data_IF_399005815161
#
_entry.id   IF_399005815161
#
_cell.length_a   1.000
_cell.length_b   1.000
_cell.length_c   1.000
_cell.angle_alpha   90.00
_cell.angle_beta   90.00
_cell.angle_gamma   90.00
#
_symmetry.space_group_name_H-M   'P 1'
#
loop_
_entity.id
_entity.type
_entity.pdbx_description
1 polymer ?
#
# COMPACT_ATOMS: atom_id res chain seq x y z
N UNK A 1 -6.44 8.99 -41.98
CA UNK A 1 -5.02 8.58 -41.29
C UNK A 1 -4.94 9.28 -40.55
N UNK A 2 -4.64 10.83 -39.96
CA UNK A 2 -4.23 11.33 -38.67
C UNK A 2 -5.02 10.97 -37.90
N UNK A 3 -6.46 11.00 -37.75
CA UNK A 3 -7.79 11.05 -36.82
C UNK A 3 -7.38 9.90 -36.60
N UNK A 4 -7.62 8.79 -37.31
CA UNK A 4 -7.15 7.35 -36.65
C UNK A 4 -5.94 6.65 -35.67
N UNK A 5 -4.63 7.64 -36.52
CA UNK A 5 -3.83 7.60 -35.31
C UNK A 5 -4.30 7.99 -34.13
N UNK A 6 -4.75 9.17 -34.22
CA UNK A 6 -4.94 10.27 -32.70
C UNK A 6 -6.17 9.44 -32.17
N UNK A 7 -7.24 8.76 -32.43
CA UNK A 7 -7.72 7.75 -31.70
C UNK A 7 -7.16 6.60 -31.13
N UNK A 8 -6.52 5.58 -31.79
CA UNK A 8 -5.54 4.76 -31.58
C UNK A 8 -4.68 5.29 -30.80
N UNK A 9 -3.76 6.26 -30.58
CA UNK A 9 -3.02 6.80 -29.20
C UNK A 9 -3.69 7.29 -28.27
N UNK A 10 -4.76 7.67 -28.60
CA UNK A 10 -6.19 7.95 -27.31
C UNK A 10 -6.34 6.74 -26.15
N UNK A 11 -6.93 5.48 -27.27
CA UNK A 11 -7.04 4.42 -26.21
C UNK A 11 -5.63 3.59 -26.11
N UNK A 12 -5.02 4.21 -26.57
CA UNK A 12 -3.33 3.63 -25.65
C UNK A 12 -2.88 4.51 -24.81
N UNK A 13 -3.59 4.68 -23.84
CA UNK A 13 -3.62 5.58 -22.63
C UNK A 13 -4.95 5.20 -21.89
N UNK A 14 -5.56 4.47 -22.30
CA UNK A 14 -6.83 3.87 -21.81
C UNK A 14 -6.16 2.83 -20.75
N UNK A 15 -5.20 2.01 -20.48
CA UNK A 15 -4.53 1.46 -19.46
C UNK A 15 -3.96 2.03 -18.18
N UNK A 16 -3.47 3.39 -18.65
CA UNK A 16 -3.16 3.92 -17.21
C UNK A 16 -4.25 4.72 -16.68
N UNK A 17 -5.53 4.37 -17.39
CA UNK A 17 -6.54 5.00 -16.45
C UNK A 17 -7.33 3.76 -15.90
N UNK A 18 -7.60 2.38 -16.33
CA UNK A 18 -8.44 1.46 -16.47
C UNK A 18 -7.43 0.49 -15.25
N UNK A 19 -5.82 0.35 -14.91
CA UNK A 19 -5.15 -0.10 -14.46
C UNK A 19 -5.42 0.45 -12.61
N UNK A 20 -5.46 1.49 -12.26
CA UNK A 20 -6.09 2.03 -11.03
C UNK A 20 -7.23 1.76 -11.00
N UNK A 21 -8.17 2.17 -12.01
CA UNK A 21 -9.46 1.52 -11.75
C UNK A 21 -9.80 0.32 -10.85
N UNK A 22 -8.99 -0.69 -11.78
CA UNK A 22 -8.78 -2.10 -11.33
C UNK A 22 -8.45 -2.46 -10.49
N UNK A 23 -6.91 -1.84 -10.15
CA UNK A 23 -6.39 -2.09 -8.54
C UNK A 23 -6.99 -1.65 -7.08
N UNK A 24 -8.15 -0.14 -7.51
CA UNK A 24 -9.21 -0.02 -6.59
C UNK A 24 -10.06 -1.00 -6.67
N UNK A 25 -10.48 -1.85 -7.29
CA UNK A 25 -11.78 -2.68 -7.06
C UNK A 25 -11.62 -4.04 -6.92
N UNK A 26 -10.20 -4.47 -6.65
CA UNK A 26 -9.64 -5.83 -6.50
C UNK A 26 -10.01 -6.45 -4.84
N UNK A 27 -10.83 -7.32 -4.93
CA UNK A 27 -11.50 -7.41 -3.48
C UNK A 27 -10.28 -8.00 -2.52
N UNK A 28 -10.51 -6.85 -1.49
CA UNK A 28 -9.50 -7.20 -0.19
C UNK A 28 -9.27 -8.45 0.20
N UNK A 29 -8.10 -9.61 0.28
CA UNK A 29 -8.10 -10.37 0.84
C UNK A 29 -7.35 -10.39 2.18
N UNK A 30 -8.43 -11.39 3.10
CA UNK A 30 -8.01 -11.25 4.37
C UNK A 30 -7.12 -12.60 4.74
N UNK A 31 -6.23 -12.21 5.81
CA UNK A 31 -5.26 -13.20 6.34
C UNK A 31 -5.73 -14.16 7.17
N UNK A 32 -5.98 -15.44 6.63
CA UNK A 32 -6.97 -16.29 7.35
C UNK A 32 -5.91 -17.56 7.86
N UNK A 33 -6.06 -18.66 8.63
CA UNK A 33 -5.30 -19.53 9.17
C UNK A 33 -4.80 -20.59 8.20
N UNK A 34 -5.76 -20.72 6.97
CA UNK A 34 -5.10 -21.47 5.48
C UNK A 34 -3.85 -21.04 5.06
N UNK A 35 -3.64 -19.72 5.05
CA UNK A 35 -2.56 -18.82 4.66
C UNK A 35 -0.97 -19.12 5.68
N UNK A 36 -0.13 -19.17 4.79
CA UNK A 36 1.56 -19.47 4.81
C UNK A 36 1.53 -18.37 6.24
N UNK A 37 1.23 -17.41 6.05
CA UNK A 37 1.38 -16.41 7.21
C UNK A 37 0.96 -16.39 8.42
N UNK A 38 -0.75 -16.62 8.10
CA UNK A 38 -1.94 -17.00 9.12
C UNK A 38 -1.38 -18.09 9.99
N UNK A 39 -1.36 -18.94 9.37
CA UNK A 39 -0.33 -20.56 9.95
C UNK A 39 0.54 -19.97 10.74
N UNK A 40 2.17 -19.29 10.31
CA UNK A 40 3.21 -19.15 11.14
C UNK A 40 2.57 -18.49 12.32
N UNK A 41 2.07 -17.07 12.40
CA UNK A 41 1.64 -16.33 13.03
C UNK A 41 0.68 -16.86 14.33
N UNK A 42 0.36 -18.20 14.27
CA UNK A 42 -0.95 -18.65 14.81
C UNK A 42 0.34 -20.11 15.84
N UNK A 43 1.88 -20.28 15.01
CA UNK A 43 2.20 -20.89 15.88
C UNK A 43 3.89 -20.45 16.68
N UNK A 44 3.71 -19.05 16.01
CA UNK A 44 4.95 -18.02 17.10
C UNK A 44 4.15 -17.02 17.77
N UNK A 45 2.84 -16.88 17.79
CA UNK A 45 2.62 -15.46 18.89
C UNK A 45 2.63 -15.56 20.15
N UNK A 46 3.34 -17.25 20.90
CA UNK A 46 3.30 -16.89 21.98
C UNK A 46 4.75 -17.91 22.59
N UNK A 47 5.72 -17.21 21.74
CA UNK A 47 6.92 -17.41 21.65
C UNK A 47 7.59 -16.34 22.71
N UNK A 48 8.58 -16.12 23.58
CA UNK A 48 8.76 -15.53 24.37
C UNK A 48 9.19 -14.21 23.86
N UNK A 49 9.76 -14.03 22.90
CA UNK A 49 10.64 -12.93 22.59
C UNK A 49 9.86 -12.56 21.13
N UNK A 50 8.53 -12.99 20.88
CA UNK A 50 8.10 -12.02 19.84
C UNK A 50 7.00 -11.21 20.06
N UNK A 51 6.40 -10.69 19.65
CA UNK A 51 5.49 -9.71 19.47
C UNK A 51 4.84 -9.63 18.68
N UNK A 52 3.21 -10.11 18.56
CA UNK A 52 2.59 -9.74 17.27
C UNK A 52 1.69 -8.73 17.54
N UNK A 53 1.50 -7.79 16.41
CA UNK A 53 0.60 -6.59 16.85
C UNK A 53 -0.02 -6.55 15.51
N UNK A 54 -1.90 -5.96 15.44
CA UNK A 54 -2.40 -5.39 14.45
C UNK A 54 -1.81 -4.11 13.90
N UNK A 55 -1.90 -3.98 13.06
CA UNK A 55 -1.65 -2.33 12.40
C UNK A 55 -2.50 -1.99 11.54
N UNK A 56 -4.18 -1.73 11.95
CA UNK A 56 -4.92 -1.57 11.51
C UNK A 56 -5.67 -2.77 10.66
N UNK A 57 -6.61 -2.32 9.88
CA UNK A 57 -6.85 -3.56 9.21
C UNK A 57 -6.61 -3.20 7.89
N UNK A 58 -6.61 -2.09 7.12
CA UNK A 58 -5.87 -2.58 5.65
C UNK A 58 -4.96 -1.42 5.27
N UNK A 59 -4.37 -0.44 6.28
CA UNK A 59 -3.38 0.84 5.99
C UNK A 59 -3.94 1.69 5.27
N UNK A 60 -4.87 1.76 4.93
CA UNK A 60 -6.16 3.12 3.92
C UNK A 60 -6.94 3.74 4.81
N UNK A 61 -6.77 4.78 4.72
CA UNK A 61 -8.03 5.81 5.05
C UNK A 61 -9.05 5.25 4.06
N UNK A 62 -10.67 6.06 3.81
CA UNK A 62 -11.45 6.05 3.49
C UNK A 62 -11.31 6.27 1.84
N UNK A 63 -10.46 7.18 2.02
CA UNK A 63 -10.38 7.68 0.45
C UNK A 63 -9.02 7.06 -0.21
N UNK A 64 -8.80 5.75 0.73
CA UNK A 64 -7.25 5.18 -0.13
C UNK A 64 -6.01 6.23 -0.22
N UNK A 65 -5.78 6.95 0.87
CA UNK A 65 -4.04 7.27 1.45
C UNK A 65 -4.13 6.10 1.94
N UNK A 66 -2.76 6.18 1.94
CA UNK A 66 -2.25 5.01 2.63
C UNK A 66 -1.09 4.92 3.98
N UNK A 67 -1.42 6.85 4.13
CA UNK A 67 -0.49 6.74 5.53
C UNK A 67 -0.77 6.68 7.06
N UNK A 68 -2.43 6.92 7.33
CA UNK A 68 -2.67 7.14 8.47
C UNK A 68 -4.47 6.50 8.60
N UNK A 69 -4.65 5.13 8.74
CA UNK A 69 -6.05 4.69 8.77
C UNK A 69 -7.14 5.63 9.50
N UNK A 70 -6.50 5.62 10.62
CA UNK A 70 -7.07 6.51 11.89
C UNK A 70 -7.47 8.14 11.91
N UNK A 71 -6.38 8.49 11.64
CA UNK A 71 -6.50 10.16 11.26
C UNK A 71 -6.20 10.52 10.09
N UNK A 72 -6.53 11.87 9.80
CA UNK A 72 -6.59 12.55 8.81
C UNK A 72 -6.59 14.03 9.08
N UNK A 73 -5.24 15.30 8.51
CA UNK A 73 -5.45 16.26 9.24
C UNK A 73 -6.48 17.08 7.68
N UNK A 74 -6.69 16.40 7.16
CA UNK A 74 -7.40 17.30 5.34
C UNK A 74 -9.12 16.53 5.20
N UNK A 75 -9.03 15.84 6.03
CA UNK A 75 -10.58 15.02 5.95
C UNK A 75 -10.86 13.99 7.41
N UNK A 76 -12.14 14.36 7.77
CA UNK A 76 -12.72 13.88 9.18
C UNK A 76 -13.10 11.98 8.84
N UNK A 77 -12.55 11.08 9.48
CA UNK A 77 -12.82 10.00 9.37
C UNK A 77 -13.72 9.80 10.21
N UNK A 78 -15.37 9.46 9.25
CA UNK A 78 -16.21 8.79 10.47
C UNK A 78 -15.64 7.72 11.45
N UNK A 79 -16.55 7.97 12.84
CA UNK A 79 -15.83 6.68 13.57
C UNK A 79 -16.77 5.54 13.28
N UNK A 80 -17.52 5.21 12.63
CA UNK A 80 -18.01 3.71 12.26
C UNK A 80 -17.00 2.85 11.32
N UNK A 81 -16.34 4.28 10.88
CA UNK A 81 -15.19 3.56 9.76
C UNK A 81 -13.86 3.09 10.49
N UNK A 82 -13.57 3.58 11.85
CA UNK A 82 -12.76 3.52 12.47
C UNK A 82 -13.27 2.25 13.75
N UNK A 83 -14.55 2.25 14.23
CA UNK A 83 -15.34 0.99 14.20
C UNK A 83 -15.09 -0.38 14.07
N UNK A 84 -15.45 -0.35 12.49
CA UNK A 84 -15.78 -1.23 11.39
C UNK A 84 -13.85 -1.70 11.54
N UNK A 85 -13.47 -1.20 11.07
CA UNK A 85 -11.90 -1.72 10.86
C UNK A 85 -11.30 -2.05 12.03
N UNK A 86 -11.65 -1.83 13.31
CA UNK A 86 -10.82 -1.99 14.44
C UNK A 86 -11.41 -3.56 14.91
N UNK A 87 -13.13 -3.74 14.49
CA UNK A 87 -13.86 -4.70 14.37
C UNK A 87 -13.25 -6.14 13.54
N UNK A 88 -13.27 -5.67 12.36
CA UNK A 88 -12.76 -6.50 11.70
C UNK A 88 -11.03 -7.12 11.67
N UNK A 89 -10.39 -6.02 11.90
CA UNK A 89 -8.88 -6.56 11.92
C UNK A 89 -8.46 -7.77 13.12
N UNK A 90 -9.79 -7.29 14.39
CA UNK A 90 -9.46 -8.23 15.55
C UNK A 90 -10.19 -9.61 15.19
N UNK A 91 -11.61 -9.87 14.10
CA UNK A 91 -12.19 -10.87 13.88
C UNK A 91 -10.73 -11.39 13.45
N UNK A 92 -10.45 -11.06 12.19
CA UNK A 92 -9.58 -11.87 11.75
C UNK A 92 -8.18 -12.23 12.27
N UNK A 93 -7.42 -11.24 13.33
CA UNK A 93 -6.41 -12.31 14.60
C UNK A 93 -7.05 -13.13 15.44
N UNK A 94 -8.49 -12.80 15.87
CA UNK A 94 -8.84 -14.12 16.54
C UNK A 94 -9.45 -15.30 15.83
N UNK A 95 -9.76 -15.49 14.80
CA UNK A 95 -9.66 -16.85 13.77
C UNK A 95 -8.35 -17.14 13.88
N UNK A 96 -7.21 -16.73 13.80
CA UNK A 96 -5.70 -17.20 13.60
C UNK A 96 -5.31 -17.90 15.29
N UNK A 97 -6.29 -17.68 16.00
CA UNK A 97 -6.03 -18.25 16.98
C UNK A 97 -5.11 -17.40 18.25
N UNK A 98 -4.56 -16.03 17.85
CA UNK A 98 -3.69 -14.94 18.94
C UNK A 98 -4.74 -14.75 19.97
N UNK A 99 -4.59 -14.92 20.87
CA UNK A 99 -5.00 -14.54 22.09
C UNK A 99 -4.78 -13.24 22.54
N UNK A 100 -3.54 -13.06 22.89
CA UNK A 100 -2.84 -11.78 23.24
C UNK A 100 -1.87 -10.78 22.33
N UNK A 101 -2.04 -9.79 21.51
CA UNK A 101 -1.51 -8.93 20.78
C UNK A 101 -1.63 -7.22 21.03
N UNK A 102 -0.25 -6.57 20.01
CA UNK A 102 -0.78 -5.54 20.29
C UNK A 102 -1.53 -4.92 19.11
N UNK A 103 -1.82 -3.58 19.59
CA UNK A 103 -2.48 -2.72 18.31
C UNK A 103 -1.65 -1.25 18.14
N UNK A 104 -1.00 -1.02 16.78
CA UNK A 104 -0.35 -0.29 16.93
C UNK A 104 -1.00 0.46 15.57
N UNK A 105 -1.14 1.61 15.53
CA UNK A 105 -1.82 2.48 14.33
C UNK A 105 -0.97 2.66 13.44
N UNK A 106 -1.08 2.76 12.08
CA UNK A 106 -0.61 3.12 11.38
C UNK A 106 -0.57 4.45 11.09
N UNK A 107 0.93 4.93 10.91
CA UNK A 107 1.88 6.28 10.39
C UNK A 107 1.89 6.74 11.92
N UNK A 108 2.04 6.35 13.06
CA UNK A 108 1.58 7.09 14.23
C UNK A 108 0.61 8.43 14.47
N UNK A 109 -0.44 7.91 13.68
CA UNK A 109 -1.56 8.77 14.15
C UNK A 109 -2.96 8.16 14.03
N UNK A 110 -3.39 9.36 15.44
CA UNK A 110 -5.10 8.48 15.47
C UNK A 110 -5.20 9.68 16.65
N UNK A 111 -6.50 9.47 16.83
CA UNK A 111 -7.16 10.39 17.85
C UNK A 111 -8.12 10.04 18.95
N UNK A 112 -8.73 10.70 19.28
CA UNK A 112 -9.42 10.08 20.83
C UNK A 112 -10.13 9.11 20.78
N UNK A 113 -11.07 9.19 19.25
CA UNK A 113 -11.99 7.93 18.83
C UNK A 113 -11.10 6.64 19.29
N UNK A 114 -10.28 6.43 18.57
CA UNK A 114 -9.60 5.57 18.61
C UNK A 114 -9.14 4.64 19.45
N UNK A 115 -8.57 5.92 20.41
CA UNK A 115 -8.57 5.10 21.92
C UNK A 115 -10.07 4.79 23.05
N UNK A 116 -11.36 5.26 22.46
CA UNK A 116 -12.39 4.92 23.32
C UNK A 116 -12.72 3.95 22.60
N UNK A 117 -12.88 3.43 21.13
CA UNK A 117 -12.89 1.84 20.75
C UNK A 117 -12.14 0.92 21.21
N UNK A 118 -10.85 1.33 21.42
CA UNK A 118 -9.88 0.42 21.72
C UNK A 118 -10.29 -0.10 23.27
N UNK A 119 -10.38 0.77 24.08
CA UNK A 119 -10.52 0.69 25.26
C UNK A 119 -12.47 -0.14 25.56
N UNK A 120 -13.15 0.30 25.13
CA UNK A 120 -13.89 -0.63 24.64
C UNK A 120 -14.09 -2.07 24.22
N UNK A 121 -13.29 -2.23 23.20
CA UNK A 121 -13.10 -3.88 22.74
C UNK A 121 -11.88 -4.74 23.59
N UNK A 122 -11.71 -4.11 25.03
CA UNK A 122 -10.92 -4.48 25.90
C UNK A 122 -9.42 -4.28 25.87
N UNK A 123 -9.05 -3.61 25.30
CA UNK A 123 -7.58 -3.07 25.68
C UNK A 123 -7.20 -2.29 26.53
N UNK A 124 -6.26 -2.42 26.99
CA UNK A 124 -5.03 -1.63 27.81
C UNK A 124 -4.49 -0.44 26.45
N UNK A 125 -4.65 0.76 26.85
CA UNK A 125 -4.16 1.48 26.07
C UNK A 125 -2.96 2.38 26.83
N UNK A 126 -1.99 2.70 25.83
CA UNK A 126 -1.23 3.46 26.42
C UNK A 126 -0.83 4.38 25.36
N UNK A 127 -0.95 5.42 26.46
CA UNK A 127 -0.37 6.54 25.66
C UNK A 127 0.72 7.57 26.22
N UNK A 128 2.06 7.81 25.16
CA UNK A 128 3.11 8.25 25.29
C UNK A 128 3.35 9.69 24.49
N UNK A 129 4.46 9.83 24.48
CA UNK A 129 4.98 10.99 23.35
C UNK A 129 6.95 10.22 22.88
N UNK A 130 6.51 9.88 21.30
CA UNK A 130 7.75 9.48 20.56
C UNK A 130 8.63 10.38 21.14
N UNK A 131 10.14 9.85 21.25
CA UNK A 131 11.05 10.35 20.99
C UNK A 131 12.14 9.72 20.13
N UNK A 132 12.63 10.54 19.55
CA UNK A 132 13.87 10.18 18.42
C UNK A 132 13.67 10.20 16.53
N UNK A 133 14.42 9.49 15.81
CA UNK A 133 14.30 9.45 14.60
C UNK A 133 13.72 8.52 13.59
N UNK A 134 12.03 9.60 13.86
CA UNK A 134 11.26 9.62 12.26
C UNK A 134 11.10 9.61 10.98
N UNK A 135 11.56 9.16 9.68
CA UNK A 135 11.76 10.02 8.80
C UNK A 135 10.60 10.79 8.71
N UNK A 136 11.14 12.37 8.10
CA UNK A 136 10.67 13.45 8.85
C UNK A 136 9.17 13.66 7.44
N UNK A 137 9.19 12.57 5.99
CA UNK A 137 7.99 13.09 5.24
C UNK A 137 6.82 12.56 5.82
N UNK A 138 6.59 11.78 6.58
CA UNK A 138 5.27 11.29 7.32
C UNK A 138 5.08 12.04 8.60
N UNK A 139 5.92 12.84 9.23
CA UNK A 139 5.99 13.92 10.41
C UNK A 139 5.68 14.91 9.47
N UNK A 140 4.65 15.36 10.20
CA UNK A 140 3.98 16.49 9.68
C UNK A 140 3.87 17.66 11.10
N UNK A 141 4.85 18.28 10.99
CA UNK A 141 4.82 19.61 11.89
C UNK A 141 4.68 19.65 13.29
N UNK A 142 5.77 19.99 14.05
CA UNK A 142 5.98 20.53 15.54
C UNK A 142 4.82 20.51 16.01
N UNK A 143 4.49 18.97 16.51
CA UNK A 143 4.27 18.55 17.62
C UNK A 143 4.38 17.42 18.25
N UNK A 144 4.70 17.18 19.81
CA UNK A 144 4.99 16.14 19.95
C UNK A 144 4.31 15.21 19.58
N UNK A 145 5.18 14.50 18.92
CA UNK A 145 4.50 13.24 18.08
C UNK A 145 3.64 12.50 19.55
N UNK A 146 2.92 11.86 19.91
CA UNK A 146 2.14 10.97 20.84
C UNK A 146 2.47 9.48 19.94
N UNK A 147 2.35 8.25 20.72
CA UNK A 147 2.48 7.43 20.34
C UNK A 147 0.86 6.91 21.06
N UNK A 148 0.09 5.59 20.32
CA UNK A 148 -0.69 4.63 21.28
C UNK A 148 0.21 3.54 20.58
N UNK A 149 -0.20 2.93 22.31
CA UNK A 149 0.26 0.84 22.48
C UNK A 149 -1.09 0.99 23.05
N UNK A 150 -1.65 -0.42 22.52
CA UNK A 150 -2.98 -1.18 22.92
C UNK A 150 -2.24 -2.38 23.07
N UNK A 151 -3.01 -3.20 24.38
CA UNK A 151 -2.36 -4.21 24.84
C UNK A 151 -3.76 -5.47 24.92
N UNK A 152 -4.11 -6.41 24.50
CA UNK A 152 -5.53 -6.62 24.50
C UNK A 152 -5.60 -7.40 25.71
N UNK A 153 -6.74 -7.19 26.25
CA UNK A 153 -6.56 -8.25 27.68
C UNK A 153 -7.20 -9.43 27.78
N UNK A 154 -7.26 -10.67 28.30
CA UNK A 154 -7.81 -11.76 28.05
C UNK A 154 -8.33 -11.99 29.32
N UNK A 155 -9.77 -12.36 29.22
CA UNK A 155 -10.26 -12.46 30.09
C UNK A 155 -10.78 -11.36 31.15
N UNK A 156 -10.30 -9.99 30.80
CA UNK A 156 -10.42 -8.64 31.27
C UNK A 156 -9.06 -8.70 32.29
N UNK A 157 -7.93 -9.22 32.01
CA UNK A 157 -6.61 -9.28 32.61
C UNK A 157 -5.26 -9.04 31.46
N UNK A 158 -4.61 -8.12 31.67
CA UNK A 158 -3.66 -8.83 31.04
C UNK A 158 -2.54 -10.42 31.20
N UNK A 159 -2.04 -10.60 30.47
CA UNK A 159 -1.32 -12.03 30.28
C UNK A 159 -0.29 -11.86 30.67
N UNK A 160 0.83 -12.79 31.12
CA UNK A 160 2.08 -12.57 31.27
C UNK A 160 2.80 -11.89 30.23
N UNK A 161 2.25 -12.08 28.98
CA UNK A 161 3.34 -11.41 28.28
C UNK A 161 3.06 -9.99 27.45
N UNK A 162 1.67 -9.56 27.79
CA UNK A 162 1.07 -8.56 28.20
C UNK A 162 1.81 -7.24 29.10
N UNK A 163 2.42 -7.99 30.18
CA UNK A 163 3.02 -7.76 31.29
C UNK A 163 4.65 -7.69 31.47
N UNK A 164 4.82 -8.52 30.75
CA UNK A 164 6.38 -8.47 30.15
C UNK A 164 6.60 -6.77 29.16
N UNK A 165 5.74 -7.22 28.44
CA UNK A 165 6.32 -6.08 27.24
C UNK A 165 5.79 -4.61 28.04
N UNK A 166 4.96 -4.33 28.98
CA UNK A 166 4.27 -3.55 29.53
C UNK A 166 5.92 -2.84 30.64
N UNK A 167 6.70 -4.11 31.12
CA UNK A 167 8.16 -3.87 31.99
C UNK A 167 9.26 -3.42 31.36
N UNK A 168 9.17 -3.73 29.81
CA UNK A 168 10.09 -3.56 28.94
C UNK A 168 10.28 -1.53 28.29
N UNK A 169 8.63 -1.64 27.97
CA UNK A 169 8.37 -0.37 27.55
C UNK A 169 7.79 0.58 28.53
N UNK A 170 7.94 0.59 29.39
CA UNK A 170 6.95 1.16 31.02
C UNK A 170 7.59 0.68 32.14
N UNK A 171 8.96 0.34 32.59
CA UNK A 171 9.27 -0.03 33.97
C UNK A 171 8.49 0.93 35.10
N UNK A 172 8.52 2.02 35.11
CA UNK A 172 7.89 2.85 36.00
C UNK A 172 6.39 2.77 36.52
N UNK A 173 5.84 2.17 35.35
CA UNK A 173 4.42 1.60 35.23
C UNK A 173 4.07 0.29 36.44
N UNK A 174 5.28 -0.52 37.20
CA UNK A 174 4.99 -1.36 37.95
C UNK A 174 4.88 -0.82 39.38
N UNK A 175 5.59 0.44 39.35
CA UNK A 175 5.41 0.78 40.89
C UNK A 175 3.65 1.45 41.71
N UNK A 176 2.67 1.41 40.99
CA UNK A 176 1.43 1.97 41.32
C UNK A 176 0.63 0.38 41.10
N UNK A 177 0.48 0.17 42.57
CA UNK A 177 -1.17 -1.28 42.44
C UNK A 177 -1.78 -0.72 42.20
N UNK A 178 -3.01 -1.27 41.25
CA UNK A 178 -4.08 -1.65 41.21
C UNK A 178 -5.03 -0.27 40.80
N UNK A 179 -4.16 0.64 40.53
CA UNK A 179 -5.24 2.33 39.65
C UNK A 179 -3.54 2.67 38.99
N UNK A 180 -3.90 1.60 37.38
CA UNK A 180 -3.47 2.47 36.02
C UNK A 180 -3.53 3.90 35.89
N UNK A 181 -3.58 4.85 37.11
CA UNK A 181 -4.03 6.21 36.87
C UNK A 181 -3.12 6.85 35.69
N UNK A 182 -3.53 7.25 34.43
CA UNK A 182 -3.08 8.12 33.58
C UNK A 182 -2.17 8.81 33.54
N UNK A 183 -1.12 8.67 33.90
CA UNK A 183 -0.19 9.54 33.80
C UNK A 183 1.89 8.84 33.92
N UNK A 184 1.55 7.48 33.69
CA UNK A 184 3.08 7.03 33.08
C UNK A 184 2.85 7.47 31.74
N UNK A 185 3.79 8.55 31.69
CA UNK A 185 4.41 9.13 29.80
C UNK A 185 4.96 8.02 29.77
N UNK A 186 5.04 6.82 28.34
CA UNK A 186 6.02 6.03 28.18
C UNK A 186 7.47 6.66 27.66
N UNK A 187 8.34 6.40 27.93
CA UNK A 187 9.00 7.16 27.42
C UNK A 187 10.48 6.31 26.92
N UNK A 188 9.75 5.87 25.37
CA UNK A 188 10.53 5.20 24.57
C UNK A 188 11.10 5.91 23.31
N UNK A 189 12.84 5.39 23.34
CA UNK A 189 13.27 6.20 21.99
C UNK A 189 13.10 4.97 20.73
N UNK A 190 12.15 5.67 19.93
CA UNK A 190 11.93 5.08 18.67
C UNK A 190 12.66 5.37 17.32
N UNK A 191 13.41 5.11 16.71
CA UNK A 191 14.37 5.25 15.92
C UNK A 191 14.30 4.35 14.50
N UNK A 192 13.85 4.93 13.00
CA UNK A 192 13.80 3.92 11.73
C UNK A 192 15.09 4.87 11.20
N UNK A 193 15.92 4.04 10.49
CA UNK A 193 16.88 4.45 10.23
C UNK A 193 17.36 3.72 8.48
N UNK A 194 16.34 2.48 8.25
CA UNK A 194 16.36 2.00 7.33
C UNK A 194 15.08 2.27 6.37
N UNK A 195 14.77 3.43 6.29
CA UNK A 195 13.67 3.88 5.46
C UNK A 195 13.87 4.02 3.90
N UNK A 196 13.04 3.05 3.09
CA UNK A 196 13.88 3.61 1.43
C UNK A 196 15.00 2.12 0.92
N UNK A 197 15.24 1.78 2.36
CA UNK A 197 16.64 1.04 1.97
C UNK A 197 16.34 -0.39 1.08
N UNK A 198 15.02 -0.36 0.74
CA UNK A 198 14.57 -1.38 -0.53
C UNK A 198 14.85 -0.93 -1.79
N UNK A 199 15.66 0.07 -2.14
CA UNK A 199 16.70 0.66 -2.96
C UNK A 199 18.17 0.85 -2.91
N UNK A 200 18.47 0.16 -1.47
CA UNK A 200 19.98 0.35 -1.98
C UNK A 200 20.43 -1.26 -2.41
N UNK A 201 21.27 -0.56 -3.19
CA UNK A 201 22.40 -1.54 -3.99
C UNK A 201 23.46 -2.26 -4.02
N UNK A 202 24.56 -1.36 -2.68
CA UNK A 202 25.43 -1.30 -2.16
C UNK A 202 25.71 -0.51 -0.40
N UNK A 203 26.86 -1.21 -0.23
CA UNK A 203 27.15 -1.19 1.22
C UNK A 203 28.14 0.49 1.21
N UNK A 204 28.32 0.82 0.09
CA UNK A 204 29.42 2.19 -0.24
C UNK A 204 28.61 3.78 0.29
N UNK A 205 27.21 3.42 -0.12
CA UNK A 205 26.30 4.16 0.29
C UNK A 205 26.28 5.07 1.11
N UNK A 206 26.33 5.89 1.55
CA UNK A 206 26.49 7.30 2.73
C UNK A 206 25.32 6.57 4.16
N UNK A 207 24.33 6.68 3.51
CA UNK A 207 22.78 6.00 4.67
C UNK A 207 23.69 4.76 5.23
N UNK A 208 24.09 4.01 4.97
CA UNK A 208 24.72 3.13 5.72
C UNK A 208 25.41 3.47 7.41
N UNK A 209 26.74 4.32 6.64
CA UNK A 209 27.70 4.63 7.61
C UNK A 209 27.14 5.24 8.69
N UNK A 210 26.26 6.31 7.85
CA UNK A 210 25.16 7.39 8.71
C UNK A 210 23.85 7.02 9.99
N UNK A 211 23.55 5.55 9.31
CA UNK A 211 22.50 5.22 10.47
C UNK A 211 22.99 4.38 11.17
N UNK A 212 24.88 3.93 11.43
CA UNK A 212 25.23 3.58 12.32
C UNK A 212 25.82 4.68 13.32
N UNK A 213 26.29 5.73 12.81
CA UNK A 213 26.64 6.97 13.65
C UNK A 213 25.41 7.50 14.73
N UNK A 214 24.15 7.56 13.78
CA UNK A 214 22.67 7.97 14.62
C UNK A 214 22.13 7.02 15.28
N UNK A 215 22.88 5.80 15.11
CA UNK A 215 22.55 4.51 15.95
C UNK A 215 22.98 4.89 17.28
N UNK A 216 24.46 4.72 17.79
CA UNK A 216 24.69 4.95 18.62
C UNK A 216 24.43 6.74 19.35
N UNK A 217 24.34 7.73 18.59
CA UNK A 217 23.69 8.82 18.96
C UNK A 217 22.27 8.74 19.92
N UNK A 218 21.71 8.62 19.08
CA UNK A 218 20.00 8.76 19.70
C UNK A 218 20.14 7.69 20.84
N UNK A 219 20.57 6.41 21.08
CA UNK A 219 20.59 5.13 21.96
C UNK A 219 19.33 4.73 21.92
N UNK A 220 18.80 4.32 20.48
CA UNK A 220 17.35 4.10 21.27
C UNK A 220 16.80 2.81 22.02
N UNK A 221 15.75 2.71 22.04
CA UNK A 221 14.71 1.56 22.82
C UNK A 221 14.32 0.45 22.04
N UNK A 222 13.61 1.08 21.12
CA UNK A 222 13.21 0.38 19.79
C UNK A 222 13.33 0.79 18.19
N UNK A 223 13.82 0.57 17.46
CA UNK A 223 14.10 -0.02 16.39
C UNK A 223 13.20 -0.22 15.68
N UNK A 224 12.62 0.82 14.65
CA UNK A 224 11.48 0.44 13.47
C UNK A 224 11.63 0.00 12.43
N UNK A 225 11.81 -0.75 11.56
CA UNK A 225 11.96 -0.53 9.61
C UNK A 225 10.15 -1.32 9.23
N UNK A 226 10.27 -0.97 8.05
CA UNK A 226 9.21 -1.58 7.07
C UNK A 226 9.49 -2.91 6.37
N UNK A 227 8.59 -3.82 6.22
CA UNK A 227 9.15 -5.29 6.48
C UNK A 227 9.67 -5.44 4.74
N UNK A 228 9.70 -4.59 3.81
CA UNK A 228 9.69 -4.11 2.00
C UNK A 228 11.72 -3.95 2.09
N UNK A 229 11.77 -3.00 3.42
CA UNK A 229 13.16 -2.82 3.75
C UNK A 229 13.82 -4.03 4.79
N UNK A 230 13.51 -4.71 4.90
CA UNK A 230 13.99 -6.17 5.16
C UNK A 230 15.02 -6.86 4.30
N UNK A 231 16.35 -6.59 3.78
CA UNK A 231 16.83 -7.06 3.01
C UNK A 231 18.10 -7.22 3.76
N UNK A 232 19.64 -7.53 3.16
CA UNK A 232 20.91 -7.89 3.41
C UNK A 232 21.44 -6.84 4.49
N UNK A 233 21.10 -5.80 3.41
CA UNK A 233 21.77 -3.95 4.24
C UNK A 233 21.11 -3.83 5.65
N UNK A 234 19.82 -4.35 5.65
CA UNK A 234 18.95 -4.10 6.95
C UNK A 234 19.75 -5.18 7.64
N UNK A 235 19.61 -6.36 7.45
CA UNK A 235 20.41 -7.54 8.16
C UNK A 235 21.58 -7.04 8.87
N UNK A 236 22.81 -6.53 8.63
CA UNK A 236 23.55 -5.95 8.58
C UNK A 236 23.87 -5.03 9.92
N UNK A 237 23.07 -4.29 9.49
CA UNK A 237 22.28 -2.93 10.65
C UNK A 237 21.51 -3.44 11.68
N UNK A 238 21.00 -4.25 11.41
CA UNK A 238 20.07 -5.02 12.88
C UNK A 238 21.31 -5.58 13.69
N UNK A 239 22.15 -6.63 13.42
CA UNK A 239 23.27 -7.22 14.04
C UNK A 239 24.51 -6.44 14.66
N UNK A 240 24.47 -5.11 14.76
CA UNK A 240 24.96 -4.42 14.95
C UNK A 240 24.39 -3.60 15.83
N UNK A 241 23.16 -3.31 16.27
CA UNK A 241 22.17 -2.61 16.79
C UNK A 241 22.00 -3.40 18.05
N UNK A 242 21.52 -4.60 17.69
CA UNK A 242 20.91 -5.27 19.07
C UNK A 242 22.16 -5.96 19.50
N UNK A 243 23.75 -5.29 19.13
CA UNK A 243 24.50 -5.27 20.60
C UNK A 243 24.56 -4.56 21.95
N UNK A 244 23.75 -3.62 21.28
CA UNK A 244 23.69 -2.19 21.94
C UNK A 244 22.51 -2.45 23.24
N UNK A 245 23.32 -2.09 24.12
CA UNK A 245 21.81 -2.46 25.64
C UNK A 245 21.18 -2.07 26.00
N UNK A 246 20.67 -0.78 25.05
CA UNK A 246 20.02 0.31 25.13
C UNK A 246 18.03 -0.52 24.03
N UNK A 247 19.07 -1.15 23.25
CA UNK A 247 17.46 -1.69 21.99
C UNK A 247 17.16 -3.03 23.13
N UNK A 248 15.50 -2.72 22.78
CA UNK A 248 15.25 -3.81 23.65
C UNK A 248 14.18 -4.48 22.60
N UNK A 249 13.48 -3.76 21.57
CA UNK A 249 12.68 -4.05 20.60
C UNK A 249 13.00 -3.82 19.36
N UNK A 250 13.14 -4.56 18.72
CA UNK A 250 12.57 -4.58 16.86
C UNK A 250 12.00 -4.65 16.12
N UNK A 251 10.83 -3.45 15.80
CA UNK A 251 9.86 -3.80 15.00
C UNK A 251 9.84 -3.42 13.57
N UNK A 252 8.95 -4.48 13.16
CA UNK A 252 8.68 -4.57 11.54
C UNK A 252 7.55 -4.41 11.43
N UNK A 253 7.37 -3.44 10.71
CA UNK A 253 5.98 -2.78 9.99
C UNK A 253 5.68 -3.56 8.67
N UNK A 254 4.34 -3.78 7.76
CA UNK A 254 3.83 -3.78 7.11
C UNK A 254 3.97 -5.20 6.45
N UNK A 255 3.37 -6.18 7.55
CA UNK A 255 3.77 -7.21 7.59
C UNK A 255 2.47 -7.91 6.91
N UNK A 256 2.64 -8.36 5.35
CA UNK A 256 1.19 -8.94 5.03
C UNK A 256 1.32 -10.48 4.45
N UNK A 257 0.38 -10.99 3.83
CA UNK A 257 0.03 -12.12 3.83
C UNK A 257 1.05 -12.48 3.03
N UNK A 258 1.90 -11.94 1.75
CA UNK A 258 2.25 -11.88 0.92
C UNK A 258 4.16 -12.33 1.42
N UNK A 259 4.51 -12.39 2.30
CA UNK A 259 5.73 -12.09 3.12
C UNK A 259 6.48 -12.99 3.26
N UNK A 260 7.51 -13.03 2.84
CA UNK A 260 8.32 -14.48 2.84
C UNK A 260 9.20 -14.88 4.49
N UNK A 261 8.72 -15.40 5.01
CA UNK A 261 8.31 -15.95 5.97
C UNK A 261 9.97 -15.96 6.64
N UNK A 262 10.77 -16.74 5.70
CA UNK A 262 12.49 -16.61 5.99
C UNK A 262 12.90 -15.42 6.25
N UNK A 263 12.38 -14.30 6.14
CA UNK A 263 12.86 -13.26 6.39
C UNK A 263 12.30 -12.50 7.51
N UNK A 264 11.20 -12.83 8.30
CA UNK A 264 10.15 -12.78 9.62
C UNK A 264 11.04 -13.98 10.46
N UNK A 265 11.25 -15.19 9.90
CA UNK A 265 12.33 -16.29 11.06
C UNK A 265 13.47 -15.56 11.24
N UNK A 266 14.36 -15.28 10.63
CA UNK A 266 15.36 -14.39 10.89
C UNK A 266 15.29 -13.37 11.56
N UNK A 267 14.54 -12.93 11.41
CA UNK A 267 14.63 -11.86 12.71
C UNK A 267 13.97 -12.08 14.04
N UNK A 268 13.40 -13.09 13.99
CA UNK A 268 12.72 -13.15 15.16
C UNK A 268 14.49 -14.46 15.94
N UNK A 269 15.22 -15.15 15.21
CA UNK A 269 16.13 -15.86 15.39
C UNK A 269 17.49 -14.90 16.14
N UNK A 270 17.32 -13.35 15.34
CA UNK A 270 18.32 -12.60 15.79
C UNK A 270 17.74 -12.25 17.33
N UNK A 271 16.30 -11.72 17.45
CA UNK A 271 16.04 -11.16 18.67
C UNK A 271 15.87 -12.56 19.95
N UNK A 272 15.94 -13.63 19.57
CA UNK A 272 16.14 -14.62 20.23
C UNK A 272 17.49 -14.46 20.86
N UNK A 273 18.69 -14.85 19.92
CA UNK A 273 20.14 -14.88 20.25
C UNK A 273 20.42 -13.55 20.71
N UNK A 274 19.77 -12.58 20.58
CA UNK A 274 20.32 -11.30 21.86
C UNK A 274 19.32 -10.82 23.19
N UNK A 275 17.95 -11.79 22.96
CA UNK A 275 17.33 -11.29 23.82
C UNK A 275 16.51 -10.20 23.73
N UNK A 276 16.07 -9.80 22.59
CA UNK A 276 15.49 -8.44 22.37
C UNK A 276 13.92 -8.88 21.73
N UNK A 277 13.38 -8.45 22.34
CA UNK A 277 11.74 -9.15 21.34
C UNK A 277 11.63 -8.35 19.83
N UNK A 278 11.02 -9.03 19.68
CA UNK A 278 10.79 -8.75 17.41
C UNK A 278 9.02 -8.69 17.98
N UNK A 279 8.90 -7.56 17.24
CA UNK A 279 7.44 -6.80 17.13
C UNK A 279 6.91 -7.06 15.58
N UNK A 280 6.17 -8.27 15.19
CA UNK A 280 5.73 -8.47 14.07
C UNK A 280 4.35 -7.77 13.97
N UNK A 281 4.24 -6.15 12.82
CA UNK A 281 3.17 -5.39 13.25
C UNK A 281 2.57 -5.87 11.88
N UNK A 282 1.28 -6.64 11.63
CA UNK A 282 0.40 -7.05 10.63
C UNK A 282 -0.20 -6.43 10.22
N UNK A 283 -0.17 -5.96 8.90
CA UNK A 283 -1.52 -5.58 8.08
C UNK A 283 -2.19 -6.79 7.69
N UNK A 284 -3.60 -6.78 8.22
CA UNK A 284 -4.62 -8.13 8.04
C UNK A 284 -5.20 -8.25 6.81
N UNK A 285 -5.05 -7.14 5.92
CA UNK A 285 -5.95 -7.28 4.56
C UNK A 285 -4.58 -7.04 3.40
N UNK A 286 -4.61 -7.65 2.29
CA UNK A 286 -4.03 -7.13 1.22
C UNK A 286 -4.55 -7.02 0.18
N UNK A 287 -4.48 -6.14 -0.58
CA UNK A 287 -5.33 -6.27 -2.21
C UNK A 287 -4.24 -6.96 -3.21
N UNK A 288 -4.80 -7.70 -3.17
CA UNK A 288 -4.53 -8.91 -4.08
C UNK A 288 -2.91 -8.50 -5.26
N UNK A 289 -1.98 -8.38 -5.56
CA UNK A 289 -1.59 -8.18 -6.58
C UNK A 289 -1.84 -8.99 -7.26
N UNK A 290 -2.27 -8.13 -8.31
CA UNK A 290 -2.47 -8.96 -10.03
C UNK A 290 -1.03 -10.12 -10.17
N UNK A 291 -1.26 -10.86 -10.24
CA UNK A 291 -0.22 -11.19 -10.41
C UNK A 291 1.06 -11.15 -11.60
N UNK A 292 2.34 -10.90 -11.77
CA UNK A 292 3.16 -10.20 -12.67
C UNK A 292 2.83 -10.48 -14.17
N UNK A 293 2.28 -11.90 -14.21
CA UNK A 293 2.13 -12.98 -15.26
C UNK A 293 0.67 -12.55 -15.45
N UNK A 294 -0.18 -12.43 -15.01
CA UNK A 294 -1.75 -11.71 -15.41
C UNK A 294 -1.41 -10.12 -15.71
N UNK A 295 -0.71 -9.10 -15.22
CA UNK A 295 -1.09 -7.77 -15.22
C UNK A 295 -0.37 -7.55 -17.07
N UNK A 296 0.79 -8.59 -17.04
CA UNK A 296 1.56 -8.41 -18.42
C UNK A 296 0.34 -9.13 -19.60
N UNK A 297 -0.10 -10.15 -19.25
CA UNK A 297 -0.94 -10.74 -20.22
C UNK A 297 -2.24 -10.01 -20.60
N UNK A 298 -2.65 -8.63 -19.20
CA UNK A 298 -3.69 -7.56 -19.18
C UNK A 298 -3.14 -6.61 -20.84
N UNK A 299 -1.65 -6.46 -20.41
CA UNK A 299 -1.51 -5.38 -21.12
C UNK A 299 -0.98 -5.95 -22.62
N UNK A 300 -0.67 -6.85 -22.98
CA UNK A 300 -0.31 -7.73 -24.02
C UNK A 300 -1.68 -7.79 -24.66
N UNK A 301 -2.96 -8.69 -24.62
CA UNK A 301 -4.00 -8.60 -24.47
C UNK A 301 -4.83 -7.19 -25.59
N UNK A 302 -4.66 -6.18 -24.32
CA UNK A 302 -4.62 -5.05 -24.62
C UNK A 302 -3.90 -4.32 -25.76
N UNK A 303 -2.72 -4.25 -25.97
CA UNK A 303 -2.04 -3.90 -27.27
C UNK A 303 -2.72 -4.96 -28.73
N UNK A 304 -2.78 -5.80 -28.29
CA UNK A 304 -3.08 -7.24 -29.15
C UNK A 304 -4.55 -6.76 -29.91
N UNK A 305 -5.46 -6.00 -28.99
CA UNK A 305 -6.99 -5.62 -28.83
C UNK A 305 -7.00 -4.49 -30.02
N UNK A 306 -6.07 -3.61 -29.65
CA UNK A 306 -5.35 -1.96 -30.13
C UNK A 306 -5.66 -2.62 -31.32
N UNK A 307 -4.19 -3.31 -31.59
CA UNK A 307 -3.96 -3.53 -33.12
C UNK A 307 -4.62 -4.35 -34.11
N UNK A 308 -5.22 -5.69 -33.72
CA UNK A 308 -5.92 -6.30 -34.69
C UNK A 308 -7.58 -6.02 -34.42
N UNK A 309 -8.15 -5.16 -34.02
CA UNK A 309 -9.61 -4.49 -33.86
C UNK A 309 -10.01 -3.33 -34.33
N UNK A 310 -8.85 -1.96 -33.22
CA UNK A 310 -9.03 -0.83 -33.07
C UNK A 310 -8.77 0.16 -34.33
N UNK A 311 -7.29 -0.56 -34.94
CA UNK A 311 -6.46 0.18 -35.70
C UNK A 311 -7.11 -0.20 -37.32
N UNK A 312 -7.38 -1.42 -37.70
CA UNK A 312 -8.09 -1.69 -38.73
C UNK A 312 -9.71 -1.11 -38.75
N UNK A 313 -10.22 -1.50 -37.62
CA UNK A 313 -12.11 -0.90 -37.73
C UNK A 313 -11.75 0.83 -38.20
N UNK A 314 -10.97 1.16 -37.09
CA UNK A 314 -10.81 3.00 -37.84
C UNK A 314 -10.15 3.11 -39.11
N UNK A 315 -9.19 2.41 -39.19
CA UNK A 315 -8.52 2.38 -41.08
C UNK A 315 -9.73 2.35 -41.78
N UNK A 316 -10.80 0.97 -42.10
CA UNK A 316 -11.67 1.19 -42.68
C UNK A 316 -12.86 2.16 -42.70
N UNK A 317 -13.13 2.62 -41.13
CA UNK A 317 -14.01 3.47 -41.51
C UNK A 317 -13.71 5.12 -42.24
N UNK A 318 -12.46 4.98 -41.91
CA UNK A 318 -11.92 6.41 -42.40
C UNK A 318 -11.73 6.35 -44.37
N UNK A 319 -11.60 4.77 -44.66
CA UNK A 319 -11.00 4.34 -46.27
C UNK A 319 -12.54 4.59 -46.77
N UNK A 320 -13.84 4.02 -45.65
CA UNK A 320 -15.25 3.88 -46.49
C UNK A 320 -15.74 5.91 -46.75
N UNK A 321 -15.14 6.55 -45.40
CA UNK A 321 -15.37 7.88 -45.53
C UNK A 321 -14.89 9.06 -46.72
N UNK A 322 -14.07 8.33 -46.84
CA UNK A 322 -12.95 9.44 -47.94
C UNK A 322 -13.35 8.81 -49.10
N UNK A 323 -13.63 7.25 -49.82
CA UNK A 323 -13.81 6.70 -50.47
C UNK A 323 -15.48 7.15 -50.92
N UNK A 324 -16.18 7.34 -50.45
CA UNK A 324 -17.80 7.83 -50.45
C UNK A 324 -17.54 9.55 -50.72
N UNK A 325 -16.81 10.23 -50.14
CA UNK A 325 -16.92 11.63 -50.31
C UNK A 325 -16.04 11.57 -51.53
N UNK A 326 -15.00 10.67 -52.16
CA UNK A 326 -14.67 10.83 -53.92
C UNK A 326 -15.88 10.44 -54.72
N UNK A 327 -16.63 9.38 -54.27
CA UNK A 327 -17.46 8.92 -55.06
C UNK A 327 -18.60 10.06 -55.39
N UNK A 328 -19.05 10.85 -54.41
CA UNK A 328 -19.86 11.60 -54.36
C UNK A 328 -19.33 13.18 -55.01
N UNK A 329 -18.25 13.44 -54.88
CA UNK A 329 -17.19 14.63 -55.26
C UNK A 329 -17.19 14.53 -56.71
N UNK A 330 -16.85 13.27 -57.16
CA UNK A 330 -16.96 12.55 -59.27
C UNK A 330 -18.26 12.85 -59.54
N UNK A 331 -19.38 12.39 -58.93
CA UNK A 331 -20.53 12.71 -59.72
C UNK A 331 -21.32 14.03 -59.41
N UNK A 332 -20.90 14.85 -58.95
CA UNK A 332 -21.13 15.97 -58.81
C UNK A 332 -20.52 16.69 -60.13
N UNK A 333 -19.21 16.84 -59.75
CA UNK A 333 -18.37 16.83 -61.16
C UNK A 333 -18.52 16.14 -62.38
N UNK A 334 -18.98 15.39 -62.64
CA UNK A 334 -19.88 14.63 -63.99
C UNK A 334 -21.35 15.50 -64.29
N UNK A 335 -21.99 15.57 -63.15
CA UNK A 335 -23.49 15.93 -63.34
C UNK A 335 -23.00 17.75 -63.91
N UNK A 336 -22.40 18.49 -63.31
CA UNK A 336 -22.41 20.09 -63.64
C UNK A 336 -21.61 19.64 -65.34
N UNK A 337 -20.86 18.83 -65.41
CA UNK A 337 -20.14 18.94 -67.06
C UNK A 337 -21.22 17.86 -68.09
N UNK A 338 -22.33 17.78 -67.87
CA UNK A 338 -23.57 17.24 -68.22
C UNK A 338 -24.40 18.86 -68.65
N UNK A 339 -24.95 19.22 -67.61
CA UNK A 339 -25.17 20.36 -67.31
C UNK A 339 -24.63 21.17 -68.58
N UNK A 340 -23.29 21.55 -68.30
CA UNK A 340 -22.72 22.58 -68.94
C UNK A 340 -22.57 22.18 -70.64
N UNK A 341 -22.29 20.61 -70.93
CA UNK A 341 -22.81 20.50 -72.41
C UNK A 341 -24.12 20.41 -73.00
N UNK A 342 -24.91 20.59 -71.77
CA UNK A 342 -26.42 20.75 -72.76
C UNK A 342 -27.10 22.40 -72.40
N UNK A 343 -26.11 23.43 -71.81
CA UNK A 343 -26.43 24.63 -72.22
C UNK A 343 -25.10 25.24 -73.85
N UNK A 344 -24.55 24.20 -74.45
CA UNK A 344 -24.02 24.54 -75.95
C UNK A 344 -24.84 24.37 -76.92
N UNK A 345 -25.09 25.51 -77.88
CA UNK A 345 -25.74 24.84 -79.31
C UNK A 345 -25.39 23.45 -79.57
N UNK A 346 -26.60 22.86 -79.57
CA UNK A 346 -25.96 21.49 -80.51
C UNK A 346 -26.28 21.58 -81.87
N UNK A 347 -24.86 21.94 -82.68
CA UNK A 347 -24.67 21.86 -83.79
C UNK A 347 -24.82 20.53 -84.33
N UNK A 348 -26.09 20.09 -85.01
CA UNK A 348 -26.05 19.37 -85.97
C UNK A 348 -25.87 19.14 -87.56
N UNK A 349 -24.86 18.42 -87.77
CA UNK A 349 -24.12 18.47 -89.33
C UNK A 349 -24.83 17.29 -89.83
N UNK A 350 -25.90 17.63 -90.90
CA UNK A 350 -26.62 16.90 -92.01
C UNK A 350 -25.70 17.16 -92.92
N UNK A 351 -25.28 15.81 -93.07
CA UNK A 351 -24.16 15.78 -94.56
C UNK A 351 -25.27 15.04 -95.70
N UNK A 352 -25.64 16.10 -96.51
CA UNK A 352 -26.47 15.06 -97.75
C UNK A 352 -25.24 14.10 -98.60
N UNK A 353 -26.06 12.87 -98.48
CA UNK A 353 -25.75 11.76 -98.99
C UNK A 353 -26.29 11.94 -100.57
N UNK A 354 -25.25 12.01 -101.24
CA UNK A 354 -25.82 11.78 -103.46
C UNK A 354 -25.44 13.33 -103.86
N UNK A 355 -24.46 13.45 -104.56
CA UNK A 355 -24.99 14.67 -106.07
C UNK A 355 -25.61 13.31 -107.09
N UNK A 356 -26.77 14.01 -107.23
CA UNK A 356 -27.06 13.45 -109.08
C UNK A 356 -26.48 14.30 -109.95
#
# INVERSE_FOLDING_TARGET
MLIGLVITIGFSFLPRIIDPWVNANLVKEELSIDMPLGRYLSNVWDEPNVIVALHGYSHTTPNGDDNAEFYSESEEIPTSYIEDHVERAMTVFNSLGIKEYLFEPPGFAWDERLVKILKEKGFTVLEGEVHGRIPTEVAYSVRPMRFILAIRKLNGFLGSKGEEILNVLSPKAQTVGETVEKSLMIKIVDAEYTWNWRYMTDFEVPRYEEALRNLKSDNPTRIILHYPDLNEFTKRFLEEAVKMPSVKIIRCDDIKSDSDLSKIDWLIDLGKRNNVFVELVVVPTVVPSIAPWARTLIHVSWYLFLWTVVLPTVTFVMWFFFGWYFIRRKKLKSLKKVEELERKPLVSIILPAYNE
#
